data_IF_955977724898
#
_entry.id   IF_955977724898
#
_cell.length_a   1.000
_cell.length_b   1.000
_cell.length_c   1.000
_cell.angle_alpha   90.00
_cell.angle_beta   90.00
_cell.angle_gamma   90.00
#
_symmetry.space_group_name_H-M   'P 1'
#
loop_
_entity.id
_entity.type
_entity.pdbx_description
1 polymer ?
#
# COMPACT_ATOMS: atom_id res chain seq x y z
N UNK A 1 17.81 15.79 44.45
CA UNK A 1 16.93 16.45 43.13
C UNK A 1 17.92 15.29 42.01
N UNK A 2 17.22 14.33 41.28
CA UNK A 2 17.76 13.49 40.41
C UNK A 2 17.32 13.84 39.17
N UNK A 3 18.45 14.41 38.53
CA UNK A 3 17.98 14.55 37.08
C UNK A 3 17.85 13.52 36.51
N UNK A 4 16.83 12.75 36.06
CA UNK A 4 16.50 11.44 35.73
C UNK A 4 16.92 11.85 33.63
N UNK A 5 17.73 11.44 33.04
CA UNK A 5 18.23 11.36 31.68
C UNK A 5 16.52 11.56 30.90
N UNK A 6 16.22 11.94 30.54
CA UNK A 6 15.45 12.00 29.03
C UNK A 6 15.75 11.02 28.48
N UNK A 7 16.30 9.54 28.14
CA UNK A 7 16.29 8.57 27.02
C UNK A 7 15.24 9.20 26.26
N UNK A 8 15.52 9.73 25.13
CA UNK A 8 14.63 10.10 23.84
C UNK A 8 14.96 8.66 23.19
N UNK A 9 13.95 7.60 23.26
CA UNK A 9 13.32 6.70 22.68
C UNK A 9 13.89 6.88 21.37
N UNK A 10 15.01 6.12 20.58
CA UNK A 10 14.97 6.09 19.39
C UNK A 10 14.20 6.30 18.57
N UNK A 11 13.76 7.34 17.73
CA UNK A 11 12.96 7.23 16.38
C UNK A 11 13.54 5.82 15.91
N UNK A 12 12.14 4.92 15.62
CA UNK A 12 12.62 3.92 15.19
C UNK A 12 11.97 4.18 13.70
N UNK A 13 12.77 4.30 12.97
CA UNK A 13 12.85 4.43 10.98
C UNK A 13 12.38 3.66 10.99
N UNK A 14 11.19 3.12 9.96
CA UNK A 14 10.47 2.53 9.23
C UNK A 14 12.24 1.86 8.10
N UNK A 15 12.47 0.21 8.14
CA UNK A 15 13.52 -0.28 7.47
C UNK A 15 13.13 -1.21 6.76
N UNK A 16 13.35 -1.06 5.02
CA UNK A 16 13.49 -2.06 4.29
C UNK A 16 14.61 -3.11 4.20
N UNK A 17 14.69 -4.05 3.87
CA UNK A 17 15.47 -5.23 2.65
C UNK A 17 15.38 -5.05 1.97
N UNK A 18 15.66 -4.48 0.44
CA UNK A 18 15.47 -4.77 -0.58
C UNK A 18 16.75 -5.43 -1.50
N UNK A 19 15.97 -6.46 -2.19
CA UNK A 19 17.12 -7.61 -3.05
C UNK A 19 17.61 -6.58 -4.32
N UNK A 20 19.05 -6.64 -4.23
CA UNK A 20 19.65 -6.10 -5.43
C UNK A 20 19.43 -6.91 -6.80
N UNK A 21 18.93 -8.25 -6.89
CA UNK A 21 18.76 -8.58 -8.36
C UNK A 21 20.53 -9.63 -8.73
N UNK A 22 20.93 -9.40 -8.01
CA UNK A 22 22.49 -10.40 -8.11
C UNK A 22 21.45 -11.47 -7.05
N UNK A 23 21.97 -12.81 -7.66
CA UNK A 23 22.18 -13.73 -6.76
C UNK A 23 22.86 -13.80 -5.50
N UNK A 24 22.63 -14.11 -4.19
CA UNK A 24 23.13 -14.52 -3.27
C UNK A 24 24.07 -16.00 -3.40
N UNK A 25 25.96 -15.67 -3.04
CA UNK A 25 26.61 -17.15 -3.35
C UNK A 25 26.44 -17.54 -2.27
N UNK A 26 25.18 -17.58 -1.34
CA UNK A 26 25.40 -18.62 -0.21
C UNK A 26 24.71 -19.77 -0.97
N UNK A 27 25.56 -21.21 -0.78
CA UNK A 27 24.86 -22.72 -1.02
C UNK A 27 23.11 -22.30 -0.74
N UNK A 28 22.39 -22.85 -1.02
CA UNK A 28 21.17 -23.21 -0.93
C UNK A 28 20.12 -21.69 -1.39
N UNK A 29 20.57 -20.85 -1.65
CA UNK A 29 19.71 -19.70 -2.11
C UNK A 29 19.45 -19.67 -3.73
N UNK A 30 18.64 -20.37 -4.04
CA UNK A 30 18.76 -20.50 -5.39
C UNK A 30 17.37 -19.20 -6.42
N UNK A 31 16.53 -18.50 -5.32
CA UNK A 31 15.83 -18.15 -5.93
C UNK A 31 16.44 -16.17 -5.91
N UNK A 32 16.68 -15.53 -7.14
CA UNK A 32 17.29 -14.30 -7.29
C UNK A 32 15.91 -13.41 -7.58
N UNK A 33 15.52 -12.93 -6.74
CA UNK A 33 13.96 -12.15 -6.36
C UNK A 33 14.48 -10.67 -7.69
N UNK A 34 13.93 -10.06 -8.01
CA UNK A 34 14.36 -8.69 -9.10
C UNK A 34 14.91 -7.74 -8.17
N UNK A 35 15.99 -6.68 -8.89
CA UNK A 35 16.36 -5.40 -8.02
C UNK A 35 15.15 -4.56 -7.92
N UNK A 36 15.35 -4.44 -6.60
CA UNK A 36 14.22 -3.24 -5.97
C UNK A 36 13.08 -4.07 -5.27
N UNK A 37 13.07 -5.28 -5.60
CA UNK A 37 11.93 -6.10 -4.48
C UNK A 37 12.08 -6.35 -2.98
N UNK A 38 11.06 -5.71 -2.34
CA UNK A 38 11.09 -6.14 -0.72
C UNK A 38 11.29 -7.33 -0.27
N UNK A 39 12.44 -7.37 0.46
CA UNK A 39 13.04 -8.89 1.03
C UNK A 39 12.00 -8.62 2.52
N UNK A 40 12.27 -7.88 2.98
CA UNK A 40 11.94 -7.50 4.56
C UNK A 40 11.28 -5.66 4.97
N UNK A 41 10.56 -6.01 5.33
CA UNK A 41 9.74 -4.83 6.12
C UNK A 41 9.97 -5.08 7.66
N UNK A 42 10.63 -3.86 8.37
CA UNK A 42 11.25 -3.86 9.83
C UNK A 42 11.85 -5.33 9.90
N UNK A 43 12.04 -6.07 9.60
CA UNK A 43 12.57 -7.40 9.77
C UNK A 43 11.38 -8.49 9.72
N UNK A 44 10.77 -8.34 9.00
CA UNK A 44 9.40 -9.37 8.58
C UNK A 44 9.59 -9.43 7.36
N UNK A 45 9.38 -10.98 6.72
CA UNK A 45 8.72 -11.49 5.68
C UNK A 45 7.61 -10.77 5.17
N UNK A 46 6.48 -10.52 5.85
CA UNK A 46 4.89 -10.82 5.93
C UNK A 46 4.63 -9.73 6.62
N UNK A 47 3.12 -9.34 6.79
CA UNK A 47 2.62 -8.53 7.93
C UNK A 47 2.27 -9.26 8.76
N UNK A 48 1.49 -9.54 10.24
CA UNK A 48 0.88 -9.85 11.00
C UNK A 48 -1.07 -8.89 11.47
N UNK A 49 -1.11 -8.04 10.28
CA UNK A 49 -1.96 -6.99 11.04
C UNK A 49 -3.71 -7.08 10.65
N UNK A 50 -2.79 -8.15 9.61
CA UNK A 50 -4.78 -7.92 8.10
C UNK A 50 -5.13 -9.45 8.57
N UNK A 51 -6.72 -9.73 8.34
CA UNK A 51 -7.33 -11.38 8.55
C UNK A 51 -7.08 -12.01 7.91
N UNK A 52 -6.26 -11.88 6.77
CA UNK A 52 -6.14 -12.79 5.81
C UNK A 52 -4.72 -12.88 5.35
N UNK A 53 -3.86 -14.26 5.11
CA UNK A 53 -2.55 -14.43 4.74
C UNK A 53 -2.42 -13.47 3.18
N UNK A 54 -3.25 -13.25 2.23
CA UNK A 54 -3.07 -12.34 1.18
C UNK A 54 -2.95 -11.30 1.36
N UNK A 55 -3.79 -10.17 2.68
CA UNK A 55 -3.63 -9.18 2.84
C UNK A 55 -2.17 -9.22 3.55
N UNK A 56 -1.66 -9.46 4.38
CA UNK A 56 -0.10 -9.23 5.04
C UNK A 56 0.67 -9.70 4.53
N UNK A 57 0.56 -10.02 2.67
CA UNK A 57 2.18 -10.55 2.03
C UNK A 57 2.45 -8.58 1.45
N UNK A 58 3.52 -8.54 1.85
CA UNK A 58 4.77 -7.41 1.41
C UNK A 58 5.40 -7.82 0.06
N UNK A 59 4.36 -7.59 -1.02
CA UNK A 59 4.83 -7.58 -2.26
C UNK A 59 5.42 -6.32 -2.84
N UNK A 60 6.40 -6.77 -4.33
CA UNK A 60 6.80 -5.60 -4.82
C UNK A 60 8.33 -4.76 -4.64
N UNK A 61 7.76 -3.64 -4.80
CA UNK A 61 8.84 -2.41 -4.40
C UNK A 61 8.48 -1.89 -3.84
N UNK A 62 9.20 -0.79 -2.78
CA UNK A 62 8.90 0.66 -2.25
C UNK A 62 8.23 1.71 -3.12
N UNK A 63 8.26 1.65 -4.61
CA UNK A 63 6.98 2.17 -5.44
C UNK A 63 8.07 3.26 -5.89
N UNK A 64 9.62 3.24 -5.34
CA UNK A 64 10.48 4.34 -6.00
C UNK A 64 11.51 3.67 -7.36
N UNK A 65 11.41 2.53 -7.85
CA UNK A 65 11.85 1.67 -8.79
C UNK A 65 11.12 0.29 -9.12
N UNK A 66 11.50 -0.15 -10.02
CA UNK A 66 10.42 -1.50 -10.50
C UNK A 66 11.75 -2.31 -10.89
N UNK A 67 11.45 -3.33 -12.12
CA UNK A 67 12.27 -4.46 -12.31
C UNK A 67 12.79 -3.79 -13.59
N UNK A 68 13.68 -4.39 -14.53
CA UNK A 68 14.02 -3.61 -15.77
C UNK A 68 12.89 -4.58 -16.61
N UNK A 69 12.77 -4.09 -17.95
CA UNK A 69 11.93 -4.83 -18.88
C UNK A 69 10.27 -4.61 -18.47
N UNK A 70 10.38 -3.67 -18.21
CA UNK A 70 8.58 -3.36 -17.49
C UNK A 70 7.31 -3.76 -18.94
N UNK A 71 6.57 -4.71 -19.25
CA UNK A 71 5.50 -4.91 -19.75
C UNK A 71 4.09 -4.25 -19.49
N UNK A 72 3.43 -4.16 -20.97
CA UNK A 72 1.86 -3.42 -20.26
C UNK A 72 0.89 -4.10 -20.22
N UNK A 73 1.56 -5.61 -19.81
CA UNK A 73 0.67 -6.56 -19.54
C UNK A 73 0.69 -7.11 -18.32
N UNK A 74 1.36 -6.64 -17.62
CA UNK A 74 1.88 -6.80 -15.99
C UNK A 74 1.32 -5.97 -15.15
N UNK A 75 1.01 -6.51 -13.54
CA UNK A 75 0.55 -6.09 -12.47
C UNK A 75 1.89 -5.45 -11.64
N UNK A 76 2.26 -4.38 -11.75
CA UNK A 76 3.23 -3.62 -10.72
C UNK A 76 2.70 -3.73 -9.44
N UNK A 77 3.66 -4.31 -8.67
CA UNK A 77 3.16 -3.99 -6.60
C UNK A 77 4.14 -3.25 -6.27
N UNK A 78 3.85 -2.39 -5.02
CA UNK A 78 4.16 -1.55 -4.00
C UNK A 78 3.66 -1.92 -2.90
N UNK A 79 4.71 -2.06 -1.97
CA UNK A 79 4.55 -1.71 -0.71
C UNK A 79 4.34 -0.50 0.17
N UNK A 80 2.95 0.36 0.58
CA UNK A 80 3.13 1.44 1.28
C UNK A 80 3.10 1.57 2.48
N UNK A 81 3.70 1.44 3.51
CA UNK A 81 4.10 1.61 4.50
C UNK A 81 2.63 2.67 5.30
N UNK A 82 2.20 3.54 5.20
CA UNK A 82 1.42 4.41 5.43
C UNK A 82 0.41 3.99 4.92
N UNK A 83 -0.29 3.21 4.78
CA UNK A 83 -1.20 2.30 4.48
C UNK A 83 -1.32 0.77 4.92
N UNK A 84 -0.24 0.46 5.08
CA UNK A 84 0.14 -0.81 5.81
C UNK A 84 -0.35 -2.16 4.78
N UNK A 85 -0.03 -1.76 3.46
CA UNK A 85 -0.45 -2.60 2.55
C UNK A 85 0.29 -2.71 1.50
N UNK A 86 0.58 -3.64 0.33
CA UNK A 86 0.53 -3.65 -1.51
C UNK A 86 -0.57 -3.44 -1.54
N UNK A 87 0.02 -2.55 -2.44
CA UNK A 87 -1.13 -2.65 -3.54
C UNK A 87 -0.70 -3.10 -5.05
N UNK A 88 -1.24 -3.20 -6.37
CA UNK A 88 -0.96 -3.11 -7.70
C UNK A 88 -0.95 -1.79 -8.27
N UNK A 89 -0.57 -1.26 -9.34
CA UNK A 89 -0.90 -0.64 -10.69
C UNK A 89 -0.95 -1.06 -11.91
N UNK A 90 -1.66 -0.83 -12.74
CA UNK A 90 -1.95 -1.68 -14.02
C UNK A 90 -1.69 -0.50 -15.05
N UNK A 91 -1.00 -1.04 -16.57
CA UNK A 91 -1.16 -0.42 -17.76
C UNK A 91 -1.98 0.14 -17.83
N UNK A 92 -1.87 1.83 -18.23
CA UNK A 92 -3.35 2.67 -18.58
C UNK A 92 -2.71 3.11 -20.17
N UNK A 93 -1.42 3.65 -20.00
CA UNK A 93 -1.53 4.36 -21.41
C UNK A 93 0.21 4.79 -21.61
N UNK A 94 0.90 4.94 -22.68
CA UNK A 94 2.24 5.50 -22.89
C UNK A 94 2.01 6.73 -22.82
N UNK A 95 3.65 7.43 -22.36
CA UNK A 95 3.33 8.68 -21.90
C UNK A 95 5.16 8.91 -22.32
N UNK A 96 5.06 10.19 -22.98
CA UNK A 96 6.82 11.33 -22.71
C UNK A 96 6.71 11.84 -22.31
N UNK A 97 7.96 11.93 -21.83
CA UNK A 97 8.07 13.23 -20.77
C UNK A 97 9.16 14.26 -21.31
N UNK A 98 9.16 15.12 -20.81
CA UNK A 98 10.29 16.61 -21.79
C UNK A 98 11.08 16.41 -22.36
N UNK A 99 12.19 15.34 -21.85
CA UNK A 99 13.46 14.71 -22.40
C UNK A 99 12.74 13.64 -23.56
N UNK A 100 11.72 12.85 -23.98
CA UNK A 100 11.45 12.32 -24.88
C UNK A 100 11.78 10.76 -24.84
N UNK A 101 11.56 10.61 -23.39
CA UNK A 101 11.76 9.22 -22.88
C UNK A 101 10.09 8.69 -22.74
N UNK A 102 10.39 7.70 -23.87
CA UNK A 102 9.12 6.68 -23.35
C UNK A 102 8.94 6.03 -22.02
N UNK A 103 7.79 6.40 -22.00
CA UNK A 103 7.06 6.28 -20.11
C UNK A 103 5.79 5.26 -20.67
N UNK A 104 6.02 4.15 -19.58
CA UNK A 104 4.62 3.58 -19.20
C UNK A 104 4.27 4.19 -17.80
N UNK A 105 2.86 4.18 -18.09
CA UNK A 105 1.89 4.93 -16.67
C UNK A 105 0.95 3.86 -16.59
N UNK A 106 1.49 3.57 -15.23
CA UNK A 106 0.63 2.42 -14.71
C UNK A 106 -0.21 3.47 -13.77
N UNK A 107 -1.95 2.82 -13.36
CA UNK A 107 -2.68 3.70 -12.46
C UNK A 107 -3.20 2.54 -11.35
N UNK A 108 -2.92 3.09 -10.54
CA UNK A 108 -3.86 3.03 -9.18
C UNK A 108 -5.35 2.20 -9.53
N UNK A 109 -5.80 0.84 -10.02
CA UNK A 109 -7.21 0.48 -9.97
C UNK A 109 -8.28 0.66 -9.50
N UNK A 110 -9.54 0.87 -9.32
CA UNK A 110 -10.32 0.90 -8.57
C UNK A 110 -10.92 0.19 -7.30
N UNK A 111 -10.78 -1.52 -7.98
CA UNK A 111 -10.31 -2.33 -7.05
C UNK A 111 -9.54 -2.64 -5.86
N UNK A 112 -8.41 -1.69 -5.74
CA UNK A 112 -7.78 -1.47 -4.76
C UNK A 112 -8.63 -1.19 -3.33
N UNK A 113 -9.40 -0.33 -3.34
CA UNK A 113 -9.92 0.00 -2.47
C UNK A 113 -11.71 -0.29 -2.56
N UNK A 114 -12.13 -0.98 -3.18
CA UNK A 114 -13.32 -1.43 -3.63
C UNK A 114 -13.88 -2.87 -2.26
N UNK A 115 -15.00 -2.36 -2.22
CA UNK A 115 -15.39 -3.53 -1.34
C UNK A 115 -15.97 -4.93 -2.10
N UNK A 116 -14.87 -5.76 -2.57
CA UNK A 116 -14.55 -6.79 -3.11
C UNK A 116 -13.77 -7.90 -2.57
N UNK A 117 -14.12 -9.51 -2.57
CA UNK A 117 -14.07 -10.66 -2.65
C UNK A 117 -12.27 -10.48 -2.27
N UNK A 118 -11.77 -10.41 -3.23
CA UNK A 118 -10.34 -9.84 -3.08
C UNK A 118 -9.56 -9.08 -1.60
N UNK A 119 -10.57 -8.06 -1.51
CA UNK A 119 -10.11 -7.31 -0.18
C UNK A 119 -10.43 -7.91 0.97
N UNK A 120 -11.40 -8.62 1.03
CA UNK A 120 -11.80 -8.74 2.65
C UNK A 120 -10.87 -9.05 3.51
N UNK A 121 -9.57 -9.51 3.12
CA UNK A 121 -8.75 -9.34 4.50
C UNK A 121 -8.02 -8.21 4.97
N UNK A 122 -8.39 -7.23 4.27
CA UNK A 122 -8.32 -6.10 4.55
C UNK A 122 -9.33 -5.42 5.79
N UNK A 123 -10.60 -5.98 5.57
CA UNK A 123 -11.99 -5.59 6.39
C UNK A 123 -11.48 -5.37 7.92
N UNK A 124 -12.42 -4.83 8.47
CA UNK A 124 -11.98 -4.96 10.31
C UNK A 124 -12.75 -5.78 10.74
N UNK A 125 -12.98 -6.87 11.49
CA UNK A 125 -13.15 -7.91 12.53
C UNK A 125 -14.50 -7.38 13.09
N UNK A 126 -15.79 -7.67 12.48
CA UNK A 126 -16.52 -6.56 13.70
C UNK A 126 -16.76 -7.23 14.83
N UNK A 127 -16.48 -6.83 15.92
CA UNK A 127 -16.48 -7.56 16.92
C UNK A 127 -17.68 -7.17 17.99
N UNK A 128 -18.78 -6.50 17.72
CA UNK A 128 -20.17 -6.49 18.03
C UNK A 128 -20.37 -7.41 18.54
N UNK A 129 -21.14 -7.79 20.07
CA UNK A 129 -21.54 -8.82 20.74
C UNK A 129 -22.78 -9.12 20.32
N UNK A 130 -23.12 -9.87 19.38
CA UNK A 130 -23.77 -10.57 18.59
C UNK A 130 -24.17 -10.67 17.09
N UNK A 131 -23.33 -9.99 16.32
CA UNK A 131 -22.38 -10.15 15.36
C UNK A 131 -21.81 -11.79 15.18
N UNK A 132 -22.10 -12.27 14.88
CA UNK A 132 -20.93 -13.32 14.29
C UNK A 132 -20.70 -13.70 12.99
N UNK A 133 -19.69 -12.98 12.43
CA UNK A 133 -19.18 -13.07 11.62
C UNK A 133 -18.81 -12.44 10.50
N UNK A 134 -19.88 -11.32 10.21
CA UNK A 134 -20.19 -10.36 9.55
C UNK A 134 -18.84 -9.51 8.78
N UNK A 135 -17.91 -9.82 8.48
CA UNK A 135 -16.81 -9.25 7.80
C UNK A 135 -17.15 -7.03 7.25
N UNK A 136 -17.12 -6.64 8.06
CA UNK A 136 -17.63 -5.06 7.79
C UNK A 136 -16.66 -4.21 6.80
N UNK A 137 -16.35 -4.37 5.97
CA UNK A 137 -15.99 -3.40 4.72
C UNK A 137 -16.47 -2.22 4.75
N UNK A 138 -15.70 -1.45 4.57
CA UNK A 138 -16.19 0.06 4.20
C UNK A 138 -17.11 0.45 2.83
N UNK A 139 -17.50 1.06 2.79
CA UNK A 139 -18.29 0.93 1.36
C UNK A 139 -16.72 1.23 0.11
N UNK A 140 -16.99 0.95 -0.57
CA UNK A 140 -16.15 1.04 -2.19
C UNK A 140 -15.30 2.95 -2.11
N UNK A 141 -14.14 2.69 -2.41
CA UNK A 141 -13.31 4.11 -2.83
C UNK A 141 -12.74 4.15 -0.91
N UNK A 142 -13.03 3.44 -0.01
CA UNK A 142 -12.53 3.76 1.21
C UNK A 142 -11.69 2.39 2.01
N UNK A 143 -10.76 2.94 2.52
CA UNK A 143 -9.90 1.44 3.26
C UNK A 143 -9.09 2.49 4.92
N UNK A 144 -9.34 1.23 5.63
CA UNK A 144 -8.95 1.86 6.79
C UNK A 144 -7.81 1.07 7.41
N UNK A 145 -7.22 2.00 8.13
CA UNK A 145 -5.98 1.69 8.85
C UNK A 145 -5.80 1.74 9.90
N UNK A 146 -7.27 1.43 10.35
CA UNK A 146 -6.95 0.71 12.11
C UNK A 146 -6.05 -0.04 12.79
N UNK A 147 -5.47 -0.92 12.14
CA UNK A 147 -4.77 -2.10 12.34
C UNK A 147 -3.46 -2.30 12.43
N UNK A 148 -3.14 -0.64 12.12
CA UNK A 148 -1.58 -0.13 11.80
C UNK A 148 -1.60 0.84 12.81
N UNK A 149 -2.06 1.92 12.43
CA UNK A 149 -1.99 3.35 13.26
C UNK A 149 -2.38 2.99 14.52
N UNK A 150 -1.05 2.84 15.45
CA UNK A 150 -1.46 2.98 16.85
C UNK A 150 -0.38 4.44 17.44
N UNK A 151 -1.49 5.56 17.59
CA UNK A 151 -0.96 7.00 17.53
C UNK A 151 -0.72 6.76 19.40
N UNK A 152 0.31 6.17 19.87
CA UNK A 152 0.95 6.31 20.98
C UNK A 152 -0.15 4.74 22.16
N UNK A 153 1.02 4.34 22.65
CA UNK A 153 0.33 3.51 23.71
C UNK A 153 -0.34 4.29 24.60
N UNK A 154 -0.65 5.30 24.57
CA UNK A 154 -1.50 5.91 25.91
C UNK A 154 -2.30 6.82 25.18
N UNK A 155 -2.91 6.76 24.13
CA UNK A 155 -4.42 7.89 23.54
C UNK A 155 -5.75 6.77 23.25
N UNK A 156 -6.01 6.18 24.20
CA UNK A 156 -7.18 5.31 24.18
C UNK A 156 -8.62 6.16 23.14
N UNK A 157 -8.41 6.86 21.88
CA UNK A 157 -9.10 7.65 21.57
C UNK A 157 -9.82 6.50 20.12
N UNK A 158 -10.56 6.02 19.80
CA UNK A 158 -10.87 5.22 18.75
C UNK A 158 -10.60 5.88 17.26
N UNK A 159 -9.67 7.04 16.63
CA UNK A 159 -8.91 7.41 15.93
C UNK A 159 -8.28 6.48 14.90
N UNK A 160 -9.85 5.68 13.87
CA UNK A 160 -9.17 5.22 12.64
C UNK A 160 -8.97 5.93 11.90
N UNK A 161 -7.99 6.21 10.96
CA UNK A 161 -7.92 6.79 9.79
C UNK A 161 -8.52 6.27 9.02
N UNK A 162 -9.28 6.73 7.67
CA UNK A 162 -9.73 6.52 6.82
C UNK A 162 -9.22 6.96 5.25
N UNK A 163 -8.19 5.97 4.53
CA UNK A 163 -8.04 6.42 3.24
C UNK A 163 -8.50 6.41 2.31
N UNK A 164 -8.69 7.33 1.36
CA UNK A 164 -9.12 7.50 -0.13
C UNK A 164 -8.56 7.85 -0.93
N UNK A 165 -9.15 7.29 -2.33
CA UNK A 165 -8.33 8.67 -3.60
C UNK A 165 -8.87 10.29 -3.19
N UNK A 166 -8.44 11.04 -3.59
CA UNK A 166 -8.56 12.34 -3.61
C UNK A 166 -10.13 12.52 -4.18
N UNK A 167 -10.80 13.42 -3.19
CA UNK A 167 -11.79 13.57 -3.17
C UNK A 167 -13.01 12.59 -3.58
N UNK A 168 -12.57 11.36 -3.02
CA UNK A 168 -13.36 10.69 -3.05
C UNK A 168 -13.39 9.88 -4.23
N UNK A 169 -12.43 10.16 -5.46
CA UNK A 169 -12.58 9.44 -6.61
C UNK A 169 -12.78 7.65 -6.56
N UNK A 170 -13.29 7.19 -7.03
CA UNK A 170 -13.73 5.35 -7.58
C UNK A 170 -14.71 5.49 -5.72
N UNK A 171 -15.01 6.69 -4.95
CA UNK A 171 -15.81 5.84 -4.29
C UNK A 171 -17.20 5.58 -3.92
N UNK A 172 -17.68 5.07 -3.59
CA UNK A 172 -19.21 4.86 -3.46
C UNK A 172 -20.03 5.70 -3.66
N UNK A 173 -21.32 6.34 -4.63
CA UNK A 173 -22.27 7.54 -4.23
C UNK A 173 -22.85 8.06 -2.80
N UNK A 174 -22.50 6.96 -1.69
CA UNK A 174 -22.91 7.46 -0.33
C UNK A 174 -21.98 8.68 0.28
N UNK A 175 -20.91 8.58 0.27
CA UNK A 175 -19.13 8.71 0.80
C UNK A 175 -19.07 10.03 -0.08
N UNK A 176 -19.70 10.19 -1.69
CA UNK A 176 -19.50 11.65 -2.32
C UNK A 176 -20.64 12.42 -2.09
N UNK A 177 -21.58 12.03 -1.44
CA UNK A 177 -23.24 13.00 -1.13
C UNK A 177 -22.80 12.97 0.51
N UNK A 178 -22.01 12.82 1.11
CA UNK A 178 -21.79 12.58 2.20
C UNK A 178 -21.22 14.65 2.94
N UNK A 179 -20.11 14.68 2.10
CA UNK A 179 -19.37 15.63 1.85
C UNK A 179 -19.38 16.83 1.25
N UNK A 180 -19.95 17.91 1.39
CA UNK A 180 -20.19 19.07 0.54
C UNK A 180 -18.71 19.61 -0.07
N UNK A 181 -18.67 19.80 -1.29
CA UNK A 181 -17.76 20.10 -2.11
C UNK A 181 -16.22 19.24 -2.72
N UNK A 182 -17.02 18.12 -2.49
CA UNK A 182 -16.34 16.95 -2.98
C UNK A 182 -16.38 16.86 -4.86
N UNK A 183 -15.99 16.61 -5.81
CA UNK A 183 -15.24 16.80 -6.96
C UNK A 183 -13.93 15.98 -7.79
N UNK A 184 -14.87 14.63 -7.37
CA UNK A 184 -13.89 13.91 -8.24
C UNK A 184 -13.36 13.61 -9.41
N UNK A 185 -12.32 13.91 -10.05
CA UNK A 185 -11.48 14.01 -11.12
C UNK A 185 -10.59 13.15 -11.43
N UNK A 186 -10.68 12.15 -12.41
CA UNK A 186 -9.90 10.92 -13.07
C UNK A 186 -8.03 11.76 -12.83
N UNK A 187 -7.92 12.57 -13.74
CA UNK A 187 -7.16 13.25 -14.58
C UNK A 187 -5.84 13.62 -13.43
N UNK A 188 -6.33 14.40 -12.57
CA UNK A 188 -5.66 15.25 -11.16
C UNK A 188 -5.95 14.33 -9.84
N UNK A 189 -7.00 12.94 -9.94
CA UNK A 189 -6.90 12.29 -8.58
C UNK A 189 -6.60 10.97 -8.62
N UNK A 190 -6.55 10.29 -9.56
CA UNK A 190 -5.70 8.71 -9.67
C UNK A 190 -4.32 9.40 -9.37
N UNK A 191 -4.40 8.22 -8.59
CA UNK A 191 -2.07 7.87 -8.63
C UNK A 191 -1.87 7.39 -9.62
N UNK A 192 -0.59 7.48 -10.32
CA UNK A 192 -0.07 6.77 -10.97
C UNK A 192 0.99 6.70 -10.83
N UNK A 193 2.26 5.70 -11.38
CA UNK A 193 3.81 5.56 -11.38
C UNK A 193 4.13 5.65 -12.92
N UNK A 194 4.80 6.67 -13.18
CA UNK A 194 5.35 6.62 -15.27
C UNK A 194 7.14 5.38 -14.62
N UNK A 195 7.27 4.57 -15.47
CA UNK A 195 7.84 3.91 -15.25
C UNK A 195 8.76 3.81 -16.81
N UNK A 196 10.12 3.90 -16.45
CA UNK A 196 10.51 3.76 -18.18
C UNK A 196 10.80 2.17 -18.08
N UNK A 197 10.76 1.78 -19.77
CA UNK A 197 10.06 0.17 -20.03
C UNK A 197 11.74 -0.51 -19.37
N UNK A 198 12.48 0.33 -20.38
CA UNK A 198 13.77 -0.87 -19.93
C UNK A 198 14.75 -1.17 -18.75
N UNK A 199 14.30 0.29 -17.72
CA UNK A 199 15.40 0.04 -16.41
C UNK A 199 14.81 0.22 -15.54
N UNK A 200 13.09 0.41 -15.96
CA UNK A 200 12.07 -0.08 -14.19
C UNK A 200 11.93 1.67 -13.90
#
# INVERSE_FOLDING_TARGET
MICRSFQVDSIAYDTFLVSSGLGDNTPGIERVDPAGTIERFNHLTSLSIWSDQYANMINGTDGTMWHPNATKDERTYAFIPDICRSIYLTFNETQRNVADIDLYRYTLPHTIFSNSTENRGFCMNDTTPNNTYELHCLPDGLFTQASCQHFGSNLNVPLSIIASNPHFLDADPIVLNAVVGMRPNDAIHRSFADIEPTTG
#
